data_IF_777640929599
#
_entry.id   IF_777640929599
#
_cell.length_a   1.000
_cell.length_b   1.000
_cell.length_c   1.000
_cell.angle_alpha   90.00
_cell.angle_beta   90.00
_cell.angle_gamma   90.00
#
_symmetry.space_group_name_H-M   'P 1'
#
loop_
_entity.id
_entity.type
_entity.pdbx_description
1 polymer ?
#
# COMPACT_ATOMS: atom_id res chain seq x y z
N UNK A 1 -7.14 -20.65 -16.75
CA UNK A 1 -5.27 -20.28 -16.25
C UNK A 1 -5.09 -20.78 -15.32
N UNK A 2 -3.97 -20.50 -15.21
CA UNK A 2 -3.13 -20.85 -13.76
C UNK A 2 -3.19 -19.41 -13.26
N UNK A 3 -3.40 -19.74 -11.73
CA UNK A 3 -3.04 -18.73 -10.44
C UNK A 3 -3.23 -19.27 -9.40
N UNK A 4 -2.74 -17.91 -8.24
CA UNK A 4 -2.71 -18.46 -6.70
C UNK A 4 -4.35 -18.28 -6.21
N UNK A 5 -4.29 -19.14 -4.98
CA UNK A 5 -5.85 -19.39 -4.43
C UNK A 5 -5.60 -20.17 -3.26
N UNK A 6 -7.29 -20.31 -2.63
CA UNK A 6 -7.30 -21.02 -1.51
C UNK A 6 -8.66 -21.24 -1.29
N UNK A 7 -8.98 -22.49 -0.50
CA UNK A 7 -10.12 -23.17 -0.46
C UNK A 7 -10.92 -22.77 1.51
N UNK A 8 -9.68 -22.49 1.97
CA UNK A 8 -9.92 -22.17 3.46
C UNK A 8 -9.23 -21.18 3.70
N UNK A 9 -9.48 -20.39 5.03
CA UNK A 9 -8.83 -19.67 5.99
C UNK A 9 -7.62 -20.52 6.80
N UNK A 10 -6.74 -19.93 7.09
CA UNK A 10 -5.13 -20.46 7.14
C UNK A 10 -4.17 -19.67 7.55
N UNK A 11 -2.81 -20.37 7.55
CA UNK A 11 -1.43 -20.34 7.25
C UNK A 11 -0.96 -19.88 6.17
N UNK A 12 0.38 -20.31 5.43
CA UNK A 12 0.91 -19.96 4.33
C UNK A 12 0.20 -21.35 3.43
N UNK A 13 0.62 -22.75 4.22
CA UNK A 13 0.00 -24.20 3.86
C UNK A 13 -1.45 -24.06 3.13
N UNK A 14 -2.52 -23.31 3.41
CA UNK A 14 -3.56 -23.49 2.68
C UNK A 14 -3.53 -22.75 1.20
N UNK A 15 -2.42 -22.18 0.71
CA UNK A 15 -2.14 -21.07 -0.85
C UNK A 15 -1.77 -22.40 -1.47
N UNK A 16 -2.61 -22.48 -2.64
CA UNK A 16 -2.43 -23.15 -3.70
C UNK A 16 -1.89 -22.56 -5.19
N UNK A 17 -1.50 -23.38 -5.72
CA UNK A 17 -1.30 -22.55 -7.67
C UNK A 17 -1.94 -23.87 -8.28
N UNK A 18 -2.54 -23.49 -9.37
CA UNK A 18 -3.37 -24.82 -10.31
C UNK A 18 -4.23 -24.24 -11.04
N UNK A 19 -4.70 -24.78 -11.92
CA UNK A 19 -5.90 -24.20 -12.76
C UNK A 19 -7.05 -24.11 -12.01
N UNK A 20 -7.81 -22.41 -12.84
CA UNK A 20 -8.62 -22.02 -12.68
C UNK A 20 -9.40 -21.62 -13.94
N UNK A 21 -10.88 -21.36 -13.84
CA UNK A 21 -11.51 -20.96 -14.68
C UNK A 21 -10.99 -19.94 -15.06
N UNK A 22 -10.93 -19.44 -16.62
CA UNK A 22 -10.50 -18.48 -17.33
C UNK A 22 -11.63 -17.02 -16.73
N UNK A 23 -11.57 -15.78 -16.37
CA UNK A 23 -12.46 -14.97 -16.10
C UNK A 23 -13.24 -14.18 -17.35
N UNK A 24 -14.73 -13.99 -17.02
CA UNK A 24 -15.82 -13.82 -18.08
C UNK A 24 -15.52 -12.13 -17.62
N UNK A 25 -15.05 -11.50 -19.06
CA UNK A 25 -15.64 -9.99 -19.25
C UNK A 25 -16.89 -9.43 -19.01
N UNK A 26 -16.57 -8.61 -18.23
CA UNK A 26 -18.32 -7.71 -17.93
C UNK A 26 -18.37 -6.78 -19.07
N UNK A 27 -18.68 -6.07 -19.01
CA UNK A 27 -19.48 -4.97 -20.04
C UNK A 27 -18.66 -3.78 -19.88
N UNK A 28 -17.89 -3.45 -18.81
CA UNK A 28 -17.63 -2.19 -18.27
C UNK A 28 -15.81 -3.00 -18.19
N UNK A 29 -15.13 -3.80 -17.61
CA UNK A 29 -14.41 -4.49 -17.81
C UNK A 29 -13.63 -4.46 -18.91
N UNK A 30 -11.83 -4.85 -18.51
CA UNK A 30 -10.91 -5.06 -19.25
C UNK A 30 -9.91 -6.12 -19.10
N UNK A 31 -10.40 -7.27 -19.65
CA UNK A 31 -9.62 -8.52 -19.25
C UNK A 31 -7.60 -8.17 -19.31
N UNK A 32 -7.50 -8.26 -18.48
CA UNK A 32 -5.59 -7.79 -18.34
C UNK A 32 -4.56 -9.54 -18.10
N UNK A 33 -3.86 -9.44 -18.98
CA UNK A 33 -2.75 -10.29 -19.22
C UNK A 33 -1.97 -10.16 -18.39
N UNK A 34 -2.33 -10.47 -16.91
CA UNK A 34 -0.87 -10.63 -15.72
C UNK A 34 0.42 -11.00 -16.49
N UNK A 35 1.37 -9.87 -15.76
CA UNK A 35 3.17 -10.20 -15.89
C UNK A 35 3.46 -9.80 -14.21
N UNK A 36 3.20 -9.45 -14.00
CA UNK A 36 3.42 -8.98 -12.51
C UNK A 36 2.45 -8.74 -11.37
N UNK A 37 2.25 -9.21 -10.23
CA UNK A 37 1.54 -9.17 -9.34
C UNK A 37 2.70 -8.64 -8.18
N UNK A 38 1.72 -7.76 -7.14
CA UNK A 38 2.47 -7.52 -5.92
C UNK A 38 1.74 -7.70 -4.62
N UNK A 39 2.34 -8.34 -3.31
CA UNK A 39 1.75 -8.69 -2.02
C UNK A 39 1.55 -7.67 -1.44
N UNK A 40 0.87 -7.22 -0.48
CA UNK A 40 0.24 -6.56 0.36
C UNK A 40 -0.09 -7.11 1.75
N UNK A 41 0.15 -6.55 2.88
CA UNK A 41 0.10 -7.14 4.54
C UNK A 41 -1.70 -7.40 4.31
N UNK A 42 -2.25 -6.72 3.81
CA UNK A 42 -3.80 -6.97 3.03
C UNK A 42 -4.05 -8.45 2.84
N UNK A 43 -3.47 -9.02 1.67
CA UNK A 43 -2.96 -10.44 1.51
C UNK A 43 -3.06 -11.82 2.56
N UNK A 44 -2.50 -11.34 3.30
CA UNK A 44 -2.38 -12.01 4.47
C UNK A 44 -3.43 -11.96 5.79
N UNK A 45 -3.96 -10.82 6.07
CA UNK A 45 -4.90 -10.24 6.75
C UNK A 45 -6.57 -11.63 6.36
N UNK A 46 -6.30 -11.46 4.76
CA UNK A 46 -8.05 -12.09 3.88
C UNK A 46 -7.68 -13.42 3.90
N UNK A 47 -6.46 -14.07 4.13
CA UNK A 47 -5.90 -15.37 3.89
C UNK A 47 -5.99 -15.79 5.40
N UNK A 48 -6.08 -15.19 6.08
CA UNK A 48 -6.16 -15.56 7.72
C UNK A 48 -7.76 -15.14 8.08
N UNK A 49 -8.61 -14.68 7.24
CA UNK A 49 -9.65 -14.59 7.84
C UNK A 49 -10.46 -13.19 8.39
N UNK A 50 -9.52 -12.31 7.89
CA UNK A 50 -9.70 -11.11 8.43
C UNK A 50 -9.29 -9.60 7.42
N UNK A 51 -10.41 -9.59 6.76
CA UNK A 51 -12.03 -9.58 6.85
C UNK A 51 -11.83 -11.26 5.96
N UNK A 52 -13.12 -11.79 6.21
CA UNK A 52 -13.06 -12.97 5.04
C UNK A 52 -13.69 -12.35 3.85
N UNK A 53 -13.03 -13.02 2.67
CA UNK A 53 -13.87 -12.78 1.48
C UNK A 53 -15.09 -13.31 0.75
N UNK A 54 -15.38 -13.60 1.88
CA UNK A 54 -16.78 -14.53 1.90
C UNK A 54 -17.33 -15.63 1.02
N UNK A 55 -16.43 -15.96 -0.22
CA UNK A 55 -16.53 -16.83 -1.09
C UNK A 55 -15.01 -17.82 -1.00
N UNK A 56 -15.36 -18.84 -1.67
CA UNK A 56 -14.22 -19.91 -2.26
C UNK A 56 -14.51 -20.73 -3.19
N UNK A 57 -13.20 -20.87 -4.47
CA UNK A 57 -11.92 -20.71 -4.24
C UNK A 57 -11.41 -18.76 -3.99
N UNK A 58 -10.82 -18.22 -3.07
CA UNK A 58 -10.77 -17.16 -3.52
C UNK A 58 -9.14 -16.74 -4.00
N UNK A 59 -8.90 -16.14 -4.96
CA UNK A 59 -7.58 -15.38 -5.17
C UNK A 59 -7.16 -14.28 -4.56
N UNK A 60 -6.19 -14.36 -3.89
CA UNK A 60 -5.60 -13.23 -3.43
C UNK A 60 -4.89 -11.92 -4.88
N UNK A 61 -4.60 -10.77 -3.81
CA UNK A 61 -3.63 -9.81 -4.44
C UNK A 61 -4.00 -8.73 -5.09
N UNK A 62 -3.94 -7.77 -4.94
CA UNK A 62 -4.54 -6.12 -4.70
C UNK A 62 -3.82 -5.35 -5.73
N UNK A 63 -2.73 -5.82 -6.37
CA UNK A 63 -1.83 -5.16 -7.18
C UNK A 63 -1.37 -6.22 -8.60
N UNK A 64 -1.31 -5.73 -9.42
CA UNK A 64 -0.70 -6.11 -10.65
C UNK A 64 -0.74 -5.06 -12.16
N UNK A 65 0.03 -5.88 -12.84
CA UNK A 65 0.36 -5.02 -13.42
C UNK A 65 0.15 -5.80 -15.02
N UNK A 66 -0.09 -5.63 -16.54
CA UNK A 66 -0.20 -6.21 -17.49
C UNK A 66 -1.02 -5.63 -18.82
N UNK A 67 -0.88 -6.46 -19.77
CA UNK A 67 -1.25 -5.99 -20.89
C UNK A 67 -2.92 -6.14 -21.07
N UNK A 68 -3.77 -5.28 -21.47
CA UNK A 68 -4.96 -5.32 -21.88
C UNK A 68 -5.66 -6.42 -23.23
N UNK A 69 -6.07 -7.54 -23.03
CA UNK A 69 -6.42 -8.02 -23.90
C UNK A 69 -7.46 -8.41 -24.71
N UNK A 70 -8.58 -8.40 -23.72
CA UNK A 70 -9.95 -7.95 -23.97
C UNK A 70 -10.49 -6.75 -23.56
N UNK A 71 -11.76 -6.14 -24.50
CA UNK A 71 -12.46 -5.17 -23.57
C UNK A 71 -13.96 -5.04 -23.41
N UNK A 72 -14.56 -4.98 -22.73
CA UNK A 72 -16.05 -5.26 -22.44
C UNK A 72 -16.77 -3.57 -23.36
N UNK A 73 -18.16 -3.69 -24.17
CA UNK A 73 -18.59 -2.99 -24.99
C UNK A 73 -18.78 -1.53 -24.64
N UNK A 74 -18.91 -1.61 -23.13
CA UNK A 74 -19.14 -0.28 -22.60
C UNK A 74 -17.51 0.16 -22.16
N UNK A 75 -16.73 -0.26 -22.28
CA UNK A 75 -15.21 0.28 -22.12
C UNK A 75 -15.09 1.51 -22.96
N UNK A 76 -14.34 2.71 -22.36
CA UNK A 76 -14.27 3.35 -23.28
C UNK A 76 -12.47 4.09 -23.01
N UNK A 77 -11.67 3.86 -22.03
CA UNK A 77 -10.51 4.34 -21.64
C UNK A 77 -9.44 3.62 -22.17
N UNK A 78 -9.78 2.40 -22.42
CA UNK A 78 -8.32 1.15 -23.10
C UNK A 78 -9.08 0.62 -23.89
N UNK A 79 -8.13 0.14 -24.81
CA UNK A 79 -7.93 -0.81 -25.97
C UNK A 79 -7.05 -1.91 -25.70
N UNK A 80 -7.58 -3.01 -26.48
CA UNK A 80 -6.18 -4.17 -26.64
C UNK A 80 -5.17 -3.49 -26.47
N UNK A 81 -3.74 -4.44 -26.03
CA UNK A 81 -2.74 -3.87 -26.18
C UNK A 81 -2.16 -2.56 -25.56
N UNK A 82 -3.31 -2.19 -24.46
CA UNK A 82 -2.54 -1.08 -23.97
C UNK A 82 -2.17 -2.03 -22.31
N UNK A 83 -0.77 -1.44 -21.99
CA UNK A 83 0.19 -1.26 -20.54
C UNK A 83 -1.10 -0.55 -19.84
N UNK A 84 -1.58 -1.62 -18.46
CA UNK A 84 -2.08 -1.63 -17.54
C UNK A 84 -1.61 -2.01 -15.71
N UNK A 85 -2.15 -0.89 -15.01
CA UNK A 85 -1.66 -1.27 -13.91
C UNK A 85 -3.16 -1.60 -12.52
N UNK A 86 -3.46 -2.17 -11.98
CA UNK A 86 -4.65 -2.07 -11.35
C UNK A 86 -4.75 -1.53 -10.22
N UNK A 87 -5.73 -0.36 -9.61
CA UNK A 87 -5.94 0.24 -8.80
C UNK A 87 -6.84 -0.36 -8.20
N UNK A 88 -7.01 -0.72 -6.80
CA UNK A 88 -7.63 -1.81 -6.19
C UNK A 88 -8.79 -1.68 -5.39
N UNK A 89 -8.85 0.01 -5.40
CA UNK A 89 -10.34 0.59 -4.90
C UNK A 89 -11.19 0.64 -5.75
N UNK A 90 -12.61 -0.18 -5.46
CA UNK A 90 -13.66 0.15 -6.21
C UNK A 90 -14.86 0.92 -5.10
N UNK A 91 -15.35 1.98 -6.40
CA UNK A 91 -16.43 2.56 -5.54
C UNK A 91 -17.76 3.14 -6.54
N UNK A 92 -19.01 3.19 -5.94
CA UNK A 92 -20.69 3.71 -6.67
C UNK A 92 -20.51 4.54 -8.04
N UNK A 93 -19.32 5.49 -7.91
CA UNK A 93 -19.69 6.79 -8.24
C UNK A 93 -20.07 7.85 -8.38
N UNK A 94 -21.67 7.53 -7.24
CA UNK A 94 -23.05 8.22 -7.44
C UNK A 94 -23.02 8.82 -5.76
N UNK A 95 -22.84 8.05 -4.70
CA UNK A 95 -22.76 8.77 -3.38
C UNK A 95 -22.26 10.09 -3.46
N UNK A 96 -22.81 11.27 -1.94
CA UNK A 96 -21.85 12.59 -1.74
C UNK A 96 -20.50 12.37 -1.76
N UNK A 97 -19.67 11.37 -1.01
CA UNK A 97 -18.39 11.21 -1.21
C UNK A 97 -17.69 11.01 -2.59
N UNK A 98 -17.95 10.30 -3.29
CA UNK A 98 -17.57 9.90 -5.09
C UNK A 98 -17.81 11.69 -5.68
N UNK A 99 -18.88 12.07 -5.24
CA UNK A 99 -19.45 13.06 -6.48
C UNK A 99 -18.46 14.44 -5.47
N UNK A 100 -18.08 14.26 -5.07
CA UNK A 100 -16.90 15.25 -4.01
C UNK A 100 -15.32 14.57 -4.46
N UNK A 101 -15.17 13.41 -4.87
CA UNK A 101 -13.84 12.73 -5.61
C UNK A 101 -13.62 12.46 -4.60
N UNK A 102 -13.96 11.97 -3.20
CA UNK A 102 -13.63 11.67 -1.93
C UNK A 102 -13.96 9.78 -2.22
N UNK A 103 -13.06 9.22 -3.41
CA UNK A 103 -13.99 7.79 -3.60
C UNK A 103 -13.73 7.19 -2.25
N UNK A 104 -12.46 6.52 -1.68
CA UNK A 104 -11.90 6.29 -0.45
C UNK A 104 -12.80 6.35 0.83
N UNK A 105 -13.79 6.95 0.67
CA UNK A 105 -15.06 7.46 1.65
C UNK A 105 -16.32 6.93 1.34
N UNK A 106 -16.41 6.16 -0.09
CA UNK A 106 -17.64 5.68 -0.74
C UNK A 106 -18.07 4.57 0.46
N UNK A 107 -19.91 5.25 0.43
CA UNK A 107 -20.87 4.53 1.58
C UNK A 107 -20.22 2.45 0.58
N UNK A 108 -19.84 2.34 -0.39
CA UNK A 108 -20.06 0.67 -0.74
C UNK A 108 -18.36 1.07 -1.40
N UNK A 109 -17.26 1.15 -0.35
CA UNK A 109 -16.16 0.92 -1.15
C UNK A 109 -15.46 -0.48 -0.59
N UNK A 110 -14.46 -1.09 -1.76
CA UNK A 110 -14.26 -2.44 -1.37
C UNK A 110 -13.18 -2.04 -2.44
N UNK A 111 -11.87 -3.25 -2.24
CA UNK A 111 -11.08 -3.47 -2.26
C UNK A 111 -10.78 -4.88 -3.11
N UNK A 112 -10.09 -4.85 -4.20
CA UNK A 112 -10.01 -6.32 -5.22
C UNK A 112 -9.32 -6.74 -4.19
N UNK A 113 -9.33 -8.22 -4.24
CA UNK A 113 -8.54 -9.38 -3.22
C UNK A 113 -8.80 -9.36 -1.70
N UNK A 114 -9.72 -8.30 -1.36
CA UNK A 114 -10.26 -8.50 -0.10
C UNK A 114 -12.15 -8.47 -0.12
N UNK A 115 -12.29 -7.96 -0.51
CA UNK A 115 -13.92 -8.06 -0.79
C UNK A 115 -14.51 -8.72 -1.93
N UNK A 116 -13.40 -8.64 -2.70
CA UNK A 116 -13.62 -9.50 -3.93
C UNK A 116 -12.73 -10.02 -4.90
N UNK A 117 -12.65 -11.02 -5.57
CA UNK A 117 -11.59 -12.10 -6.29
C UNK A 117 -10.70 -11.49 -6.45
N UNK A 118 -9.14 -11.58 -6.16
CA UNK A 118 -8.17 -11.06 -6.70
C UNK A 118 -7.09 -10.77 -7.80
N UNK A 119 -5.98 -11.01 -7.88
CA UNK A 119 -5.19 -10.42 -9.45
C UNK A 119 -3.90 -11.52 -9.43
N UNK A 120 -3.90 -12.18 -8.28
CA UNK A 120 -2.45 -12.83 -8.54
C UNK A 120 -3.14 -14.46 -9.32
N UNK A 121 -3.24 -14.26 -10.06
CA UNK A 121 -3.35 -15.13 -11.56
C UNK A 121 -3.41 -15.08 -13.08
N UNK A 122 -3.13 -15.72 -13.66
CA UNK A 122 -2.54 -15.10 -15.39
C UNK A 122 -3.26 -14.45 -16.12
N UNK A 123 -4.73 -14.20 -15.68
CA UNK A 123 -5.67 -13.21 -16.49
C UNK A 123 -6.45 -13.36 -14.73
N UNK A 124 -6.58 -11.55 -15.29
CA UNK A 124 -7.75 -10.86 -14.22
C UNK A 124 -8.62 -10.32 -15.20
N UNK A 125 -9.99 -9.49 -14.82
CA UNK A 125 -11.43 -9.19 -15.29
C UNK A 125 -10.98 -7.76 -14.37
N UNK A 126 -10.93 -6.90 -14.47
CA UNK A 126 -10.84 -5.41 -13.91
C UNK A 126 -11.56 -4.79 -14.65
N UNK A 127 -13.03 -3.49 -13.91
CA UNK A 127 -13.47 -2.70 -14.39
C UNK A 127 -12.78 -1.55 -14.65
N UNK A 128 -12.58 -1.05 -16.04
CA UNK A 128 -12.10 0.11 -16.60
C UNK A 128 -11.36 1.52 -15.37
N UNK A 129 -12.26 1.84 -14.24
CA UNK A 129 -12.40 2.43 -13.63
C UNK A 129 -11.47 2.08 -12.03
N UNK A 130 -10.87 0.98 -12.27
CA UNK A 130 -9.69 0.25 -11.75
C UNK A 130 -8.68 0.39 -12.83
N UNK A 131 -8.43 0.58 -13.36
CA UNK A 131 -7.41 0.58 -14.09
C UNK A 131 -6.54 2.66 -14.51
N UNK A 132 -5.30 1.70 -14.52
CA UNK A 132 -4.06 3.10 -14.77
C UNK A 132 -3.28 3.21 -15.98
N UNK A 133 -3.22 3.50 -16.92
CA UNK A 133 -2.32 3.48 -18.08
C UNK A 133 -0.89 3.16 -17.46
N UNK A 134 -0.22 2.44 -18.39
CA UNK A 134 1.08 2.56 -17.73
C UNK A 134 2.12 2.62 -18.69
N UNK A 135 3.09 3.74 -18.68
CA UNK A 135 4.20 3.94 -19.84
C UNK A 135 4.93 2.55 -20.70
N UNK A 136 5.25 2.50 -21.81
CA UNK A 136 6.06 1.73 -22.35
C UNK A 136 7.14 1.26 -21.77
N UNK A 137 8.00 2.25 -20.86
CA UNK A 137 9.22 2.41 -20.56
C UNK A 137 9.62 1.99 -19.26
N UNK A 138 8.48 1.70 -18.01
CA UNK A 138 8.08 1.33 -17.15
C UNK A 138 7.85 -0.10 -16.98
N UNK A 139 9.10 -1.09 -16.42
CA UNK A 139 9.05 -2.04 -16.49
C UNK A 139 7.78 -3.08 -15.50
N UNK A 140 7.24 -3.96 -15.22
CA UNK A 140 5.92 -4.72 -15.15
C UNK A 140 5.98 -4.69 -13.31
N UNK A 141 7.18 -5.04 -13.23
CA UNK A 141 7.30 -5.53 -11.75
C UNK A 141 7.32 -4.07 -10.82
N UNK A 142 7.66 -2.83 -11.23
CA UNK A 142 7.62 -1.68 -10.58
C UNK A 142 5.93 -1.07 -11.08
N UNK A 143 5.64 -1.12 -11.94
CA UNK A 143 4.30 -1.45 -12.69
C UNK A 143 3.14 -1.47 -11.23
N UNK A 144 3.54 -3.02 -11.15
CA UNK A 144 2.35 -3.66 -9.91
C UNK A 144 2.81 -3.57 -8.43
N UNK A 145 4.79 -3.06 -8.25
CA UNK A 145 4.45 -2.82 -6.73
C UNK A 145 3.85 -1.60 -6.75
N UNK A 146 3.93 -0.23 -7.06
CA UNK A 146 3.60 1.09 -6.83
C UNK A 146 2.19 0.91 -6.35
N UNK A 147 1.10 0.77 -7.15
CA UNK A 147 -0.21 1.30 -7.04
C UNK A 147 -0.60 1.70 -5.52
N UNK A 148 -1.22 0.64 -4.83
CA UNK A 148 -1.23 0.49 -3.39
C UNK A 148 -1.08 1.32 -2.52
N UNK A 149 0.26 0.85 -2.29
CA UNK A 149 1.36 1.58 -1.15
C UNK A 149 1.74 2.84 -1.88
N UNK A 150 2.10 3.42 -2.72
CA UNK A 150 2.23 5.02 -3.34
C UNK A 150 0.80 5.89 -2.96
N UNK A 151 -0.35 5.04 -3.82
CA UNK A 151 -1.81 5.93 -3.48
C UNK A 151 -1.83 6.35 -1.93
N UNK A 152 -1.53 4.69 -0.71
CA UNK A 152 -1.89 5.14 0.36
C UNK A 152 -1.25 5.82 1.12
N UNK A 153 0.10 5.48 0.71
CA UNK A 153 1.20 7.21 1.52
C UNK A 153 0.78 8.44 0.99
N UNK A 154 0.51 8.40 -0.14
CA UNK A 154 0.42 9.85 -0.83
C UNK A 154 -1.45 10.63 -0.03
N UNK A 155 -2.11 9.84 0.01
CA UNK A 155 -3.22 10.15 0.42
C UNK A 155 -3.14 10.52 1.96
N UNK A 156 -1.99 9.70 2.68
CA UNK A 156 -1.89 10.04 4.29
C UNK A 156 -1.27 11.06 4.60
N UNK A 157 -0.45 11.31 3.74
CA UNK A 157 0.54 12.81 3.45
C UNK A 157 -0.10 13.75 3.14
N UNK A 158 -0.27 13.91 1.71
CA UNK A 158 -1.02 15.15 1.00
C UNK A 158 -2.43 15.20 1.65
N UNK A 159 -3.50 14.19 1.29
CA UNK A 159 -5.04 14.47 1.41
C UNK A 159 -5.49 14.32 2.73
N UNK A 160 -4.72 13.58 3.59
CA UNK A 160 -4.90 13.76 4.95
C UNK A 160 -4.47 14.18 6.58
N UNK A 161 -2.66 14.25 6.64
CA UNK A 161 -2.07 15.19 6.91
C UNK A 161 -1.73 16.17 6.45
N UNK A 162 -2.05 17.05 5.19
CA UNK A 162 -1.75 17.98 4.49
C UNK A 162 -0.28 18.61 4.63
N UNK A 163 1.06 17.56 4.24
CA UNK A 163 2.03 17.82 4.91
C UNK A 163 2.53 19.66 3.64
N UNK A 164 3.30 20.07 4.32
CA UNK A 164 3.61 21.24 4.10
C UNK A 164 5.42 21.30 3.97
N UNK A 165 5.87 21.76 2.66
CA UNK A 165 7.39 22.00 3.03
C UNK A 165 8.18 22.64 4.39
N UNK A 166 9.55 21.98 4.58
CA UNK A 166 9.95 22.42 6.11
C UNK A 166 9.39 21.82 7.21
N UNK A 167 7.93 21.18 7.50
CA UNK A 167 7.74 20.26 8.36
C UNK A 167 8.50 19.08 8.51
N UNK A 168 8.68 18.73 10.03
CA UNK A 168 9.16 17.24 10.12
C UNK A 168 8.47 15.99 10.01
N UNK A 169 8.36 14.57 9.55
CA UNK A 169 8.09 13.78 9.41
C UNK A 169 8.42 12.61 10.15
N UNK A 170 7.74 11.94 10.92
CA UNK A 170 8.15 10.58 11.26
C UNK A 170 7.71 9.59 10.80
N UNK A 171 8.03 8.56 9.88
CA UNK A 171 7.89 7.74 9.17
C UNK A 171 8.48 6.04 10.05
N UNK A 172 7.21 5.53 10.55
CA UNK A 172 7.40 4.24 10.96
C UNK A 172 7.22 3.30 10.18
N UNK A 173 8.38 2.01 10.37
CA UNK A 173 8.60 0.93 9.43
C UNK A 173 9.18 0.98 8.01
N UNK A 174 9.84 2.06 8.20
CA UNK A 174 10.09 2.84 6.22
C UNK A 174 10.77 2.18 5.36
N UNK A 175 10.76 0.41 6.04
CA UNK A 175 10.98 -0.68 5.26
C UNK A 175 9.78 -1.35 4.61
N UNK A 176 8.96 -1.39 5.15
CA UNK A 176 7.56 -2.06 4.38
C UNK A 176 6.98 -0.94 3.06
N UNK A 177 6.00 -1.57 2.58
CA UNK A 177 5.23 -1.15 1.31
C UNK A 177 5.10 0.61 1.63
N UNK A 178 3.98 0.59 1.98
CA UNK A 178 3.64 2.00 3.09
C UNK A 178 4.96 3.08 3.40
N UNK A 179 5.46 2.28 4.14
CA UNK A 179 6.64 3.36 4.86
C UNK A 179 8.14 3.36 3.93
N UNK A 180 8.40 3.07 2.94
CA UNK A 180 9.60 3.63 1.95
C UNK A 180 8.88 4.44 0.87
N UNK A 181 7.51 4.32 0.72
CA UNK A 181 6.61 5.40 -0.25
C UNK A 181 6.72 6.15 0.50
N UNK A 182 6.36 6.47 2.08
CA UNK A 182 5.96 7.39 2.64
C UNK A 182 7.13 8.82 2.80
N UNK A 183 8.42 7.93 3.07
CA UNK A 183 9.94 8.41 3.17
C UNK A 183 10.28 9.30 1.75
N UNK A 184 9.94 8.53 1.02
CA UNK A 184 10.06 9.45 -0.41
C UNK A 184 9.50 10.90 -0.38
N UNK A 185 7.76 10.57 -0.26
CA UNK A 185 7.06 11.55 -0.56
C UNK A 185 6.86 12.31 0.15
N UNK A 186 7.35 12.13 1.33
CA UNK A 186 7.52 13.06 2.50
C UNK A 186 9.14 14.13 2.06
N UNK A 187 10.16 13.37 1.56
CA UNK A 187 11.53 13.93 1.33
C UNK A 187 10.83 14.92 -0.07
N UNK A 188 10.50 14.57 -1.11
CA UNK A 188 9.87 15.21 -2.42
C UNK A 188 9.27 16.04 -2.12
N UNK A 189 7.85 16.34 -1.06
CA UNK A 189 7.35 17.57 -0.43
C UNK A 189 8.21 18.90 0.01
N UNK A 190 9.97 18.38 0.10
CA UNK A 190 10.42 19.07 0.87
C UNK A 190 10.62 18.90 2.49
N UNK A 191 10.01 17.81 3.24
CA UNK A 191 10.17 17.32 4.47
C UNK A 191 11.30 17.14 5.77
N UNK A 192 11.69 17.30 6.45
CA UNK A 192 12.67 16.99 7.47
C UNK A 192 12.11 15.35 7.34
N UNK A 193 12.91 14.16 7.39
CA UNK A 193 12.19 13.14 7.15
C UNK A 193 12.87 12.63 8.21
N UNK A 194 12.42 11.99 9.16
CA UNK A 194 12.39 10.88 10.29
C UNK A 194 11.89 9.72 10.13
N UNK A 195 12.86 8.28 10.01
CA UNK A 195 12.30 7.40 9.82
C UNK A 195 12.73 5.74 10.71
N UNK A 196 12.03 5.06 10.89
CA UNK A 196 12.57 3.89 11.73
C UNK A 196 12.60 2.20 11.12
N UNK A 197 13.80 1.96 11.17
CA UNK A 197 14.06 0.47 11.11
C UNK A 197 14.37 -0.20 12.50
N UNK A 198 14.67 -1.77 11.63
CA UNK A 198 15.11 -2.95 12.85
C UNK A 198 16.28 -3.23 12.99
N UNK A 199 17.18 -2.48 11.42
CA UNK A 199 18.93 -3.09 11.11
C UNK A 199 19.20 -2.20 10.52
N UNK A 200 20.43 -1.87 10.41
CA UNK A 200 21.38 -1.32 10.32
C UNK A 200 20.95 -1.15 8.39
N UNK A 201 21.61 -2.06 7.68
CA UNK A 201 20.65 -2.61 5.92
C UNK A 201 19.44 -1.66 5.99
N UNK A 202 18.10 -2.04 6.85
CA UNK A 202 17.28 -0.68 6.69
C UNK A 202 16.67 0.85 6.79
N UNK A 203 17.82 0.88 7.69
CA UNK A 203 18.22 2.02 7.81
C UNK A 203 18.73 2.92 6.85
N UNK A 204 20.26 2.09 6.58
CA UNK A 204 21.03 3.08 5.20
C UNK A 204 20.28 2.87 3.97
N UNK A 205 19.24 1.94 3.70
CA UNK A 205 17.88 1.89 2.41
C UNK A 205 17.29 2.84 2.99
N UNK A 206 16.44 3.29 3.87
CA UNK A 206 15.85 4.57 4.25
C UNK A 206 16.37 5.97 3.74
N UNK A 207 17.43 6.05 3.96
CA UNK A 207 18.52 6.98 4.15
C UNK A 207 18.68 7.55 2.44
N UNK A 208 19.31 6.25 1.41
CA UNK A 208 18.89 6.54 0.24
C UNK A 208 17.80 6.83 -0.66
N UNK A 209 16.68 6.91 0.53
CA UNK A 209 15.08 7.02 -0.10
C UNK A 209 15.02 8.18 0.43
N UNK A 210 15.63 9.22 1.03
CA UNK A 210 15.35 11.19 1.49
C UNK A 210 15.25 11.18 3.08
N UNK A 211 15.20 9.78 3.94
CA UNK A 211 15.03 10.27 4.92
C UNK A 211 16.43 10.83 5.61
N UNK A 212 16.44 12.23 6.42
CA UNK A 212 17.46 12.75 7.37
C UNK A 212 18.21 11.95 8.37
N UNK A 213 16.94 11.51 9.15
CA UNK A 213 17.14 10.88 10.62
C UNK A 213 16.63 9.45 10.55
N UNK A 214 17.65 8.70 11.17
CA UNK A 214 17.12 6.83 10.82
C UNK A 214 17.15 6.52 12.48
N UNK A 215 16.67 5.45 12.80
CA UNK A 215 16.69 5.12 14.45
C UNK A 215 16.52 3.59 14.42
N UNK A 216 17.59 3.03 14.82
CA UNK A 216 17.24 1.35 15.33
C UNK A 216 16.18 1.54 16.40
N UNK A 217 14.90 0.99 16.48
CA UNK A 217 13.53 0.61 17.36
C UNK A 217 13.97 -0.28 18.20
N UNK A 218 15.22 -1.38 17.77
CA UNK A 218 15.80 -2.42 18.66
C UNK A 218 16.84 -1.95 19.53
N UNK A 219 17.50 -0.72 19.19
CA UNK A 219 18.42 -0.62 20.56
C UNK A 219 18.11 0.61 21.25
N UNK A 220 17.11 1.75 19.89
CA UNK A 220 16.74 2.66 21.45
C UNK A 220 15.22 3.36 20.64
N UNK A 221 14.47 3.72 22.03
CA UNK A 221 13.49 4.29 21.52
C UNK A 221 12.87 5.08 20.65
N UNK A 222 12.11 5.07 19.99
CA UNK A 222 12.37 6.00 18.91
C UNK A 222 11.74 7.96 19.51
N UNK A 223 10.85 7.62 20.44
CA UNK A 223 10.38 8.98 20.71
C UNK A 223 11.27 9.74 21.71
N UNK A 224 12.51 8.89 22.23
CA UNK A 224 13.28 9.66 23.04
C UNK A 224 14.51 10.15 21.53
N UNK A 225 14.52 9.12 20.72
CA UNK A 225 15.55 9.76 19.95
C UNK A 225 14.90 11.24 19.11
N UNK A 226 13.72 11.18 18.66
CA UNK A 226 13.03 12.36 17.90
C UNK A 226 13.08 13.23 19.12
N UNK A 227 13.06 13.38 20.67
CA UNK A 227 13.21 14.23 21.83
C UNK A 227 14.68 15.05 21.52
N UNK A 228 15.90 13.72 21.73
CA UNK A 228 16.90 14.34 21.22
C UNK A 228 17.31 15.26 20.10
N UNK A 229 16.81 14.70 18.70
CA UNK A 229 17.00 15.39 17.38
C UNK A 229 16.01 16.40 17.49
N UNK A 230 15.04 16.86 18.09
CA UNK A 230 13.96 18.05 17.61
C UNK A 230 14.23 19.01 19.00
N UNK A 231 15.74 19.38 20.00
CA UNK A 231 15.78 19.81 21.37
C UNK A 231 14.43 19.50 22.07
N UNK A 232 13.80 18.64 22.07
CA UNK A 232 12.41 18.31 22.78
C UNK A 232 11.21 18.55 22.15
N UNK A 233 11.16 19.49 20.84
CA UNK A 233 10.01 20.27 20.35
C UNK A 233 8.68 18.44 19.57
N UNK A 234 9.37 17.73 19.48
CA UNK A 234 8.84 16.68 18.30
C UNK A 234 8.29 16.96 17.15
N UNK A 235 7.94 16.07 16.32
CA UNK A 235 7.46 15.86 14.86
C UNK A 235 6.93 16.12 14.57
N UNK A 236 6.00 17.38 13.75
CA UNK A 236 5.10 17.67 12.55
C UNK A 236 3.97 16.95 12.54
N UNK A 237 4.38 15.64 12.01
CA UNK A 237 4.08 14.46 11.49
C UNK A 237 4.27 13.28 12.14
N UNK A 238 3.66 12.31 12.15
CA UNK A 238 3.73 10.74 12.55
C UNK A 238 3.16 10.05 11.54
N UNK A 239 3.16 9.02 10.58
CA UNK A 239 3.16 8.16 10.08
C UNK A 239 2.98 6.83 10.64
N UNK A 240 2.16 5.88 11.23
CA UNK A 240 1.91 5.40 12.14
C UNK A 240 0.59 3.81 11.70
N UNK A 241 1.31 2.64 10.58
CA UNK A 241 0.54 2.10 10.43
C UNK A 241 0.99 0.91 10.50
N UNK A 242 1.05 0.87 12.36
CA UNK A 242 1.56 -0.17 13.31
C UNK A 242 0.39 -0.46 13.77
N UNK A 243 -0.57 0.50 14.85
CA UNK A 243 -1.18 1.09 15.65
C UNK A 243 -0.59 0.92 17.14
N UNK A 244 -1.31 -0.27 17.95
CA UNK A 244 -1.29 -0.72 19.37
C UNK A 244 0.32 -0.67 19.57
N UNK A 245 1.11 -1.44 19.01
CA UNK A 245 2.56 -1.61 19.78
C UNK A 245 3.10 -0.58 19.28
N UNK A 246 3.14 0.89 18.48
CA UNK A 246 3.60 1.73 18.34
C UNK A 246 3.12 3.45 19.13
N UNK A 247 1.86 3.01 19.41
CA UNK A 247 0.79 4.43 19.79
C UNK A 247 1.36 5.13 20.29
N UNK A 248 1.97 4.91 21.82
CA UNK A 248 2.03 5.48 22.71
C UNK A 248 3.85 6.69 22.69
N UNK A 249 4.28 5.52 22.20
CA UNK A 249 5.64 6.46 21.75
C UNK A 249 5.20 7.09 20.04
N UNK A 250 4.22 6.88 19.13
CA UNK A 250 3.84 7.85 18.37
C UNK A 250 3.37 9.35 18.50
N UNK A 251 2.50 9.33 20.05
CA UNK A 251 1.85 10.36 20.43
C UNK A 251 3.11 11.21 21.17
N UNK A 252 3.62 10.79 21.74
CA UNK A 252 5.07 11.09 22.50
C UNK A 252 5.80 11.67 21.24
N UNK A 253 5.92 11.32 20.21
CA UNK A 253 6.93 11.81 19.27
C UNK A 253 6.28 13.14 18.41
N UNK A 254 5.02 13.65 18.96
CA UNK A 254 4.52 14.90 18.04
C UNK A 254 5.03 16.04 18.97
N UNK A 255 5.31 16.79 17.85
CA UNK A 255 5.19 18.35 18.63
C UNK A 255 3.93 18.93 18.36
N UNK A 256 3.59 19.97 19.15
CA UNK A 256 1.75 20.71 19.69
C UNK A 256 1.65 21.59 18.57
N UNK A 257 0.42 20.85 18.24
CA UNK A 257 -0.56 20.95 16.83
C UNK A 257 -0.06 19.60 16.24
N UNK A 258 0.85 19.13 16.44
CA UNK A 258 0.89 17.37 15.39
C UNK A 258 -0.38 16.69 14.62
N UNK A 259 0.04 15.77 13.95
CA UNK A 259 -0.88 15.10 13.17
C UNK A 259 -0.15 13.91 13.38
N UNK A 260 -1.03 12.76 13.54
CA UNK A 260 -1.02 11.54 13.66
C UNK A 260 -1.90 10.97 12.53
N UNK A 261 -1.35 10.75 11.49
CA UNK A 261 -2.37 9.98 10.55
C UNK A 261 -1.91 7.94 10.78
N UNK A 262 -3.19 7.41 10.62
CA UNK A 262 -3.11 6.35 10.29
C UNK A 262 -3.83 5.40 9.37
N UNK A 263 -3.37 3.96 8.65
CA UNK A 263 -4.07 3.28 7.50
C UNK A 263 -3.85 1.83 7.88
N UNK A 264 -2.95 1.83 9.23
CA UNK A 264 -3.07 -0.04 9.26
C UNK A 264 -2.42 0.02 10.80
N UNK A 265 -2.92 -1.28 11.62
CA UNK A 265 -3.05 -1.84 12.47
C UNK A 265 -2.25 -3.28 12.85
N UNK A 266 -1.30 -3.05 11.87
CA UNK A 266 -0.25 -4.36 12.31
C UNK A 266 0.69 -5.10 13.45
N UNK A 267 0.54 -4.26 14.20
CA UNK A 267 1.16 -4.26 15.55
C UNK A 267 -0.29 -4.51 16.68
N UNK A 268 -1.40 -4.12 16.67
CA UNK A 268 -3.01 -4.61 16.89
C UNK A 268 -4.02 -3.15 16.63
N UNK A 269 -5.09 -3.60 16.57
CA UNK A 269 -6.14 -2.46 16.58
C UNK A 269 -6.37 -1.27 17.60
N UNK A 270 -6.20 -2.15 18.83
CA UNK A 270 -6.73 -1.51 20.28
C UNK A 270 -5.72 -0.26 20.69
N UNK A 271 -6.03 0.95 20.88
CA UNK A 271 -5.26 1.94 21.54
C UNK A 271 -5.97 2.60 22.77
N UNK A 272 -5.08 3.33 23.69
CA UNK A 272 -5.43 4.01 24.59
C UNK A 272 -5.05 5.38 24.48
N UNK A 273 -6.16 6.68 24.13
CA UNK A 273 -5.77 7.70 24.07
C UNK A 273 -5.94 8.63 25.31
N UNK A 274 -5.07 9.54 26.17
CA UNK A 274 -4.97 10.32 27.11
C UNK A 274 -6.08 11.54 26.32
N UNK A 275 -7.04 11.75 26.59
CA UNK A 275 -7.86 12.78 26.05
C UNK A 275 -7.11 14.52 26.54
N UNK A 276 -6.81 13.82 28.14
CA UNK A 276 -6.25 15.29 28.62
C UNK A 276 -4.80 15.70 27.49
N UNK A 277 -3.69 15.02 27.34
CA UNK A 277 -2.82 15.58 26.06
C UNK A 277 -3.44 15.51 24.48
N UNK A 278 -4.50 14.91 24.38
CA UNK A 278 -5.05 15.49 23.22
C UNK A 278 -5.51 16.46 22.94
N UNK A 279 -6.05 17.32 23.70
CA UNK A 279 -6.60 19.00 23.63
C UNK A 279 -5.64 19.52 24.03
N UNK A 280 -4.79 19.42 25.28
CA UNK A 280 -3.76 20.44 25.81
C UNK A 280 -2.61 20.42 24.40
N UNK A 281 -2.71 19.69 24.28
CA UNK A 281 -1.53 19.33 22.91
C UNK A 281 -1.97 19.52 21.37
N UNK A 282 -3.40 19.99 21.61
CA UNK A 282 -4.02 20.20 20.28
C UNK A 282 -3.81 19.09 19.26
N UNK A 283 -3.50 18.08 19.54
CA UNK A 283 -3.23 16.91 19.05
C UNK A 283 -4.41 16.83 17.53
N UNK A 284 -3.95 16.24 16.21
CA UNK A 284 -5.10 15.89 15.38
C UNK A 284 -4.46 14.02 14.92
N UNK A 285 -5.83 13.13 15.41
CA UNK A 285 -5.65 11.77 15.22
C UNK A 285 -6.51 11.52 13.43
N UNK A 286 -5.62 10.86 12.64
CA UNK A 286 -6.24 10.96 11.24
C UNK A 286 -5.95 9.54 10.99
N UNK A 287 -7.35 8.94 10.49
CA UNK A 287 -7.60 7.60 9.69
C UNK A 287 -7.81 8.13 8.27
N UNK A 288 -7.07 6.89 7.55
CA UNK A 288 -6.80 7.21 6.23
C UNK A 288 -6.78 5.34 5.84
N UNK A 289 -7.83 5.43 4.32
CA UNK A 289 -7.69 4.23 3.80
C UNK A 289 -7.62 4.55 2.52
N UNK A 290 -6.52 3.27 1.62
CA UNK A 290 -6.25 3.64 0.00
C UNK A 290 -6.20 5.28 -0.24
N UNK A 291 -6.87 5.35 -1.29
CA UNK A 291 -7.01 6.75 -1.85
C UNK A 291 -7.91 7.34 -3.05
N UNK A 292 -7.94 7.90 -2.86
CA UNK A 292 -9.12 8.75 -4.32
C UNK A 292 -8.47 8.40 -5.58
N UNK A 293 -9.19 8.68 -6.89
CA UNK A 293 -8.28 8.41 -8.06
C UNK A 293 -7.60 9.44 -8.23
N UNK A 294 -7.51 11.00 -7.78
CA UNK A 294 -6.48 11.96 -7.91
C UNK A 294 -5.00 11.44 -7.14
N UNK A 295 -5.25 11.04 -6.06
CA UNK A 295 -4.16 10.51 -5.28
C UNK A 295 -3.56 9.60 -5.51
N UNK A 296 -4.21 8.36 -6.81
CA UNK A 296 -3.23 7.49 -7.72
C UNK A 296 -2.53 8.02 -8.82
N UNK A 297 -3.75 9.10 -9.54
CA UNK A 297 -3.38 9.69 -10.68
C UNK A 297 -1.85 10.52 -10.62
N UNK A 298 -1.98 11.09 -9.56
CA UNK A 298 -0.53 12.23 -8.98
C UNK A 298 0.69 11.61 -8.78
N UNK A 299 0.18 10.35 -7.93
CA UNK A 299 1.84 9.88 -7.20
C UNK A 299 2.36 8.90 -8.28
N UNK A 300 1.33 8.30 -9.19
CA UNK A 300 1.60 7.07 -10.33
C UNK A 300 2.74 8.19 -11.68
N UNK A 301 1.91 9.53 -11.70
CA UNK A 301 2.99 10.07 -12.50
C UNK A 301 4.42 10.51 -12.14
N UNK A 302 4.21 10.41 -10.92
CA UNK A 302 5.71 10.77 -10.34
C UNK A 302 6.61 9.16 -9.94
N UNK A 303 5.75 8.59 -10.21
CA UNK A 303 6.66 7.06 -10.08
C UNK A 303 6.78 6.73 -11.71
N UNK A 304 5.86 6.93 -13.26
CA UNK A 304 6.70 6.91 -13.93
C UNK A 304 7.71 7.57 -14.44
N UNK A 305 7.56 8.73 -13.76
CA UNK A 305 9.17 9.61 -14.13
C UNK A 305 10.11 9.25 -13.39
N UNK A 306 10.18 7.90 -12.48
CA UNK A 306 11.26 7.60 -12.32
C UNK A 306 11.52 8.81 -10.93
N UNK A 307 10.74 9.91 -10.54
CA UNK A 307 10.99 10.26 -9.59
C UNK A 307 10.84 10.11 -7.84
N UNK A 308 9.80 9.07 -8.28
CA UNK A 308 9.54 8.03 -6.74
C UNK A 308 10.22 6.52 -7.16
N UNK A 309 10.09 5.94 -6.53
CA UNK A 309 10.57 4.79 -7.00
C UNK A 309 10.01 3.34 -5.90
N UNK A 310 9.57 2.71 -6.50
CA UNK A 310 8.90 1.58 -5.61
C UNK A 310 10.58 0.31 -5.33
N UNK A 311 10.65 0.42 -3.78
CA UNK A 311 11.38 -0.77 -3.61
C UNK A 311 11.34 -2.31 -3.77
N UNK A 312 11.57 -2.47 -4.83
CA UNK A 312 11.17 -4.24 -5.03
C UNK A 312 12.59 -5.30 -4.06
N UNK A 313 12.12 -6.01 -3.31
CA UNK A 313 12.90 -7.06 -2.47
C UNK A 313 13.27 -8.32 -2.64
N UNK A 314 12.09 -8.77 -3.31
CA UNK A 314 11.92 -9.90 -4.61
C UNK A 314 10.99 -10.32 -4.86
N UNK A 315 11.24 -10.82 -6.60
CA UNK A 315 10.51 -11.54 -7.86
C UNK A 315 10.60 -12.89 -7.63
N UNK A 316 9.22 -13.63 -7.08
CA UNK A 316 9.11 -15.07 -7.37
C UNK A 316 8.24 -15.29 -8.17
N UNK A 317 8.25 -16.80 -9.19
CA UNK A 317 6.79 -17.12 -9.08
C UNK A 317 5.82 -16.74 -9.08
N UNK A 318 4.87 -17.47 -9.16
CA UNK A 318 3.63 -17.20 -8.45
C UNK A 318 3.11 -18.73 -7.85
N UNK A 319 3.63 -19.65 -8.48
CA UNK A 319 4.21 -20.98 -8.03
C UNK A 319 4.51 -20.75 -6.69
N UNK A 320 5.65 -20.33 -6.03
CA UNK A 320 6.02 -19.83 -5.02
C UNK A 320 5.05 -19.08 -4.18
N UNK A 321 4.06 -18.23 -3.88
CA UNK A 321 2.78 -17.73 -3.10
C UNK A 321 3.25 -17.66 -1.76
N UNK A 322 3.11 -18.92 -1.46
CA UNK A 322 3.31 -19.08 -0.23
C UNK A 322 4.88 -18.98 0.91
N UNK A 323 5.51 -19.20 -0.02
CA UNK A 323 7.08 -18.47 0.37
C UNK A 323 7.21 -16.92 0.27
N UNK A 324 6.29 -16.63 -0.45
CA UNK A 324 6.13 -14.63 -0.78
C UNK A 324 5.20 -14.28 0.28
N UNK A 325 4.19 -15.08 1.02
CA UNK A 325 3.69 -14.40 1.77
C UNK A 325 4.12 -15.10 3.33
N UNK A 326 5.09 -16.02 3.28
CA UNK A 326 5.79 -15.98 4.26
C UNK A 326 7.01 -14.61 4.75
N UNK A 327 7.60 -14.41 3.73
CA UNK A 327 8.27 -13.25 3.18
C UNK A 327 7.81 -12.36 4.28
N UNK A 328 7.01 -12.09 3.66
CA UNK A 328 6.03 -10.66 4.17
C UNK A 328 5.80 -10.88 5.62
N UNK A 329 5.08 -12.06 6.29
CA UNK A 329 4.82 -12.20 7.87
C UNK A 329 6.28 -12.10 8.63
N UNK A 330 7.45 -12.45 8.14
CA UNK A 330 8.73 -12.38 8.80
C UNK A 330 9.51 -10.89 9.01
N UNK A 331 8.41 -10.14 7.99
CA UNK A 331 9.36 -8.66 8.24
C UNK A 331 10.89 -8.72 7.69
N UNK A 332 11.36 -9.82 6.66
CA UNK A 332 12.94 -9.55 6.44
C UNK A 332 12.25 -9.16 5.07
N UNK A 333 14.19 -7.90 5.18
CA UNK A 333 14.52 -6.97 4.03
C UNK A 333 13.75 -6.04 3.81
N UNK A 334 13.76 -4.91 2.92
CA UNK A 334 12.88 -3.97 2.53
C UNK A 334 12.62 -3.64 1.15
N UNK A 335 11.29 -2.94 1.06
CA UNK A 335 10.28 -3.09 0.07
C UNK A 335 9.68 -4.16 -0.10
N UNK A 336 8.67 -4.15 -1.79
CA UNK A 336 7.52 -5.08 -1.97
C UNK A 336 8.32 -6.09 -2.62
N UNK A 337 7.29 -7.54 -2.16
CA UNK A 337 7.68 -9.30 -3.04
C UNK A 337 6.35 -8.79 -3.89
N UNK A 338 6.88 -9.10 -5.10
CA UNK A 338 6.68 -9.04 -6.67
C UNK A 338 6.45 -10.81 -7.02
N UNK A 339 5.21 -11.25 -7.44
CA UNK A 339 5.12 -12.61 -8.03
C UNK A 339 4.70 -12.37 -9.43
N UNK A 340 5.51 -12.89 -10.17
CA UNK A 340 5.20 -13.10 -11.81
C UNK A 340 4.13 -14.84 -11.83
N UNK A 341 3.65 -14.40 -13.81
CA UNK A 341 3.17 -16.00 -13.62
C UNK A 341 4.23 -16.74 -14.28
N UNK A 342 4.47 -18.41 -14.05
CA UNK A 342 5.63 -18.73 -14.43
C UNK A 342 5.86 -18.87 -15.41
N UNK A 343 4.45 -18.93 -16.54
CA UNK A 343 5.15 -18.44 -17.70
C UNK A 343 5.91 -17.41 -18.48
N UNK A 344 5.74 -16.27 -17.28
CA UNK A 344 7.13 -15.10 -17.84
C UNK A 344 8.37 -15.57 -17.08
N UNK A 345 8.45 -16.33 -16.34
CA UNK A 345 10.06 -16.57 -16.25
C UNK A 345 10.87 -17.63 -17.53
#
# INVERSE_FOLDING_TARGET
MQGVFYEEHGDTDVLRYGDLPDPEVGRDEVLVDVKAGALNHLDVWTRKGMPSPGEFPHIPGSDAAGVAVEVGPDVTRFEEGDHVAVAAGSFCGDCEHCRAGEHSQCVSYTITGEHSTGVHSEYTAVPEENLVAVPDHVDWETAAAAPLVFQTAWRMLHSRAEIEAGESVLVLGASGGVGHAAVQIADHAGCEVYATGSTEAKLEAAKALGADHVVNYEEEPFDEFVEEHTDGRGVDVVVDHIGGATWESSMASLAKGGRLVTCGATGGPQVEVNVADLFWNQYDILGSTMGANHDIDEVLELVWEGTLEPQIRDVLPMSEAARAHEMLEDREGFGKVVVVPDSEL
#
